data_IF_497181577961
#
_entry.id   IF_497181577961
#
_cell.length_a   1.000
_cell.length_b   1.000
_cell.length_c   1.000
_cell.angle_alpha   90.00
_cell.angle_beta   90.00
_cell.angle_gamma   90.00
#
_symmetry.space_group_name_H-M   'P 1'
#
loop_
_entity.id
_entity.type
_entity.pdbx_description
1 polymer ?
#
# COMPACT_ATOMS: atom_id res chain seq x y z
N UNK A 1 19.44 -23.35 25.42
CA UNK A 1 18.73 -22.72 24.04
C UNK A 1 18.14 -21.14 24.03
N UNK A 2 18.30 -20.30 24.15
CA UNK A 2 18.36 -18.72 24.17
C UNK A 2 17.56 -18.55 23.18
N UNK A 3 16.26 -18.37 22.83
CA UNK A 3 15.31 -17.72 21.83
C UNK A 3 15.96 -16.29 21.62
N UNK A 4 16.71 -15.81 20.52
CA UNK A 4 16.84 -14.79 20.47
C UNK A 4 15.75 -14.27 19.55
N UNK A 5 14.73 -13.39 20.64
CA UNK A 5 13.38 -12.32 20.12
C UNK A 5 14.47 -11.63 19.17
N UNK A 6 14.62 -11.61 17.84
CA UNK A 6 14.31 -10.48 16.94
C UNK A 6 13.58 -9.64 17.11
N UNK A 7 13.97 -8.72 18.01
CA UNK A 7 13.61 -7.21 18.31
C UNK A 7 13.58 -6.73 17.16
N UNK A 8 13.73 -6.68 15.98
CA UNK A 8 13.39 -5.76 14.68
C UNK A 8 12.53 -4.46 15.00
N UNK A 9 13.68 -3.48 14.96
CA UNK A 9 13.13 -2.11 15.25
C UNK A 9 11.70 -1.95 14.58
N UNK A 10 10.80 -2.06 15.33
CA UNK A 10 9.27 -1.07 14.65
C UNK A 10 9.57 -0.23 13.65
N UNK A 11 10.50 0.79 13.94
CA UNK A 11 10.77 1.65 12.93
C UNK A 11 11.70 1.03 11.70
N UNK A 12 11.97 0.54 11.19
CA UNK A 12 12.20 -0.45 9.82
C UNK A 12 10.85 -1.04 9.26
N UNK A 13 10.16 -1.20 10.05
CA UNK A 13 8.49 -1.87 8.89
C UNK A 13 7.97 -0.76 9.15
N UNK A 14 8.04 0.18 10.08
CA UNK A 14 6.57 1.08 9.64
C UNK A 14 7.35 2.18 7.78
N UNK A 15 8.60 2.32 7.74
CA UNK A 15 9.55 3.24 6.47
C UNK A 15 9.21 1.95 5.70
N UNK A 16 9.04 0.70 6.00
CA UNK A 16 8.83 -0.45 4.47
C UNK A 16 7.21 -0.65 4.30
N UNK A 17 6.98 0.29 4.88
CA UNK A 17 5.03 -0.43 5.14
C UNK A 17 4.55 1.42 4.01
N UNK A 18 5.04 2.30 4.97
CA UNK A 18 5.06 3.70 3.69
C UNK A 18 5.39 3.49 2.78
N UNK A 19 6.49 3.03 2.48
CA UNK A 19 6.96 2.72 0.82
C UNK A 19 6.32 2.05 0.17
N UNK A 20 5.38 1.01 0.88
CA UNK A 20 4.58 -0.19 0.48
C UNK A 20 3.50 0.97 -0.26
N UNK A 21 3.02 1.40 0.99
CA UNK A 21 1.36 2.21 0.26
C UNK A 21 2.00 2.93 -0.55
N UNK A 22 3.07 4.07 -1.16
CA UNK A 22 3.29 4.68 -1.86
C UNK A 22 3.49 3.95 -2.99
N UNK A 23 4.01 3.20 -2.92
CA UNK A 23 4.12 2.48 -4.62
C UNK A 23 2.47 1.98 -5.19
N UNK A 24 1.77 1.14 -3.82
CA UNK A 24 0.05 0.47 -4.16
C UNK A 24 -0.20 2.10 -4.65
N UNK A 25 -0.44 3.34 -3.94
CA UNK A 25 -1.22 4.36 -5.05
C UNK A 25 -0.30 4.97 -5.97
N UNK A 26 0.85 4.85 -6.26
CA UNK A 26 1.72 5.16 -7.41
C UNK A 26 1.23 4.35 -8.50
N UNK A 27 1.16 3.36 -8.72
CA UNK A 27 0.29 2.01 -9.27
C UNK A 27 -1.27 2.09 -9.79
N UNK A 28 -2.08 3.05 -8.58
CA UNK A 28 -3.31 2.94 -8.50
C UNK A 28 -3.96 4.14 -9.57
N UNK A 29 -2.68 5.01 -10.06
CA UNK A 29 -3.13 6.24 -10.34
C UNK A 29 -3.26 7.13 -8.64
N UNK A 30 -3.75 6.80 -7.39
CA UNK A 30 -3.69 7.82 -6.48
C UNK A 30 -2.88 8.78 -6.43
N UNK A 31 -3.02 9.71 -5.34
CA UNK A 31 -2.13 10.62 -4.53
C UNK A 31 -1.40 9.84 -3.61
N UNK A 32 -0.23 9.51 -3.80
CA UNK A 32 0.45 8.84 -2.86
C UNK A 32 0.55 9.37 -1.67
N UNK A 33 0.89 10.80 -1.58
CA UNK A 33 0.94 11.51 -0.35
C UNK A 33 -0.43 11.50 0.94
N UNK A 34 -1.43 11.55 -0.24
CA UNK A 34 -2.82 11.05 0.69
C UNK A 34 -3.05 9.74 0.83
N UNK A 35 -2.66 9.06 0.36
CA UNK A 35 -2.76 7.47 0.71
C UNK A 35 -1.40 7.17 1.90
N UNK A 36 -0.43 7.51 2.07
CA UNK A 36 0.46 7.73 3.08
C UNK A 36 -0.42 8.05 4.02
N UNK A 37 -0.64 9.83 4.13
CA UNK A 37 -1.21 10.44 4.70
C UNK A 37 -2.66 9.89 5.95
N UNK A 38 -3.29 9.09 5.39
CA UNK A 38 -4.11 8.15 5.58
C UNK A 38 -3.78 6.99 6.65
N UNK A 39 -3.07 6.60 5.51
CA UNK A 39 -2.04 5.15 6.54
C UNK A 39 -1.30 5.90 7.90
N UNK A 40 -0.48 6.80 8.03
CA UNK A 40 -0.08 7.37 9.37
C UNK A 40 -1.59 7.84 9.91
N UNK A 41 -2.58 8.38 9.93
CA UNK A 41 -3.81 8.74 10.07
C UNK A 41 -4.14 7.23 10.90
N UNK A 42 -4.48 6.40 10.34
CA UNK A 42 -4.53 4.75 10.68
C UNK A 42 -3.58 4.07 11.52
N UNK A 43 -2.71 5.16 12.09
CA UNK A 43 -1.67 4.21 13.12
C UNK A 43 -1.07 3.16 12.85
N UNK A 44 -0.17 3.04 10.96
CA UNK A 44 0.08 1.88 10.33
C UNK A 44 -0.56 0.81 10.34
N UNK A 45 -1.71 1.21 10.68
CA UNK A 45 -2.81 -0.14 10.53
C UNK A 45 -2.80 -1.27 9.24
N UNK A 46 -2.18 -2.47 9.83
CA UNK A 46 -2.07 -3.69 8.42
C UNK A 46 -2.56 -3.28 7.82
N UNK A 47 -4.31 -3.66 8.16
CA UNK A 47 -5.43 -3.46 7.68
C UNK A 47 -5.90 -2.53 6.87
N UNK A 48 -5.84 -1.33 6.70
CA UNK A 48 -5.26 -0.23 5.81
C UNK A 48 -4.33 -0.53 4.46
N UNK A 49 -3.35 -1.11 4.93
CA UNK A 49 -2.71 -1.88 3.71
C UNK A 49 -3.38 -2.79 3.17
N UNK A 50 -4.04 -3.37 3.46
CA UNK A 50 -4.80 -4.51 2.62
C UNK A 50 -6.40 -3.56 2.27
N UNK A 51 -7.06 -3.61 2.98
CA UNK A 51 -7.84 -2.82 1.71
C UNK A 51 -7.60 -1.76 1.40
N UNK A 52 -6.67 -0.74 1.17
CA UNK A 52 -5.80 -0.46 0.25
C UNK A 52 -5.70 -0.92 -1.16
N UNK A 53 -4.57 -1.99 -0.94
CA UNK A 53 -4.33 -2.81 -1.97
C UNK A 53 -5.68 -3.92 -2.52
N UNK A 54 -6.67 -4.33 -2.00
CA UNK A 54 -7.54 -4.59 -2.51
C UNK A 54 -8.63 -3.56 -3.31
N UNK A 55 -8.72 -2.32 -2.78
CA UNK A 55 -9.13 -1.36 -3.83
C UNK A 55 -8.65 -0.88 -5.46
N UNK A 56 -7.43 -1.09 -4.75
CA UNK A 56 -6.40 -1.08 -6.12
C UNK A 56 -6.69 -2.13 -6.86
N UNK A 57 -6.89 -3.36 -6.38
CA UNK A 57 -7.10 -4.49 -7.29
C UNK A 57 -8.33 -4.67 -7.67
N UNK A 58 -9.16 -3.90 -7.08
CA UNK A 58 -11.01 -3.70 -7.43
C UNK A 58 -10.86 -2.44 -8.61
N UNK A 59 -10.42 -1.53 -8.92
CA UNK A 59 -10.23 -1.20 -9.58
C UNK A 59 -9.28 -1.48 -10.80
N UNK A 60 -8.45 -2.08 -11.12
CA UNK A 60 -7.63 -2.77 -11.51
C UNK A 60 -8.63 -4.24 -12.30
N UNK A 61 -9.51 -4.21 -11.96
CA UNK A 61 -10.26 -5.47 -12.23
C UNK A 61 -11.59 -4.97 -13.10
N UNK A 62 -12.17 -4.09 -12.04
CA UNK A 62 -13.12 -2.63 -12.52
C UNK A 62 -12.73 -1.75 -13.98
N UNK A 63 -11.51 -1.61 -13.94
CA UNK A 63 -11.31 -1.22 -15.31
C UNK A 63 -10.82 -2.01 -16.45
N UNK A 64 -11.84 -2.77 -16.86
CA UNK A 64 -12.04 -3.39 -18.20
C UNK A 64 -11.47 -2.56 -19.65
N UNK A 65 -10.33 -2.29 -19.89
CA UNK A 65 -10.10 -1.47 -21.13
C UNK A 65 -10.87 -0.53 -21.48
N UNK A 66 -9.89 0.47 -21.59
CA UNK A 66 -10.11 1.78 -22.43
C UNK A 66 -10.06 1.09 -24.09
N UNK A 67 -10.84 1.21 -24.76
CA UNK A 67 -10.88 0.78 -26.05
C UNK A 67 -9.90 2.12 -27.08
N UNK A 68 -8.51 2.00 -26.99
CA UNK A 68 -7.49 3.14 -28.06
C UNK A 68 -6.27 2.60 -27.80
N UNK A 69 -6.29 1.52 -29.23
CA UNK A 69 -5.28 1.63 -29.51
C UNK A 69 -4.25 0.75 -31.03
N UNK A 70 -4.62 1.81 -31.83
CA UNK A 70 -4.44 1.67 -33.20
C UNK A 70 -4.91 0.68 -34.41
N UNK A 71 -6.35 1.24 -35.49
CA UNK A 71 -5.43 1.58 -36.38
C UNK A 71 -5.09 0.28 -37.58
#
# INVERSE_FOLDING_TARGET
MAAVILHFPREASVRYDVNTVRRIAERAGLDPRLAVNEFVRCGYSRAYLTELSERVRQVRMAAPQLPGGAA
#
